data_IF_289665633801
#
_entry.id   IF_289665633801
#
_cell.length_a   1.000
_cell.length_b   1.000
_cell.length_c   1.000
_cell.angle_alpha   90.00
_cell.angle_beta   90.00
_cell.angle_gamma   90.00
#
_symmetry.space_group_name_H-M   'P 1'
#
loop_
_entity.id
_entity.type
_entity.pdbx_description
1 polymer ?
#
# COMPACT_ATOMS: atom_id res chain seq x y z
N UNK A 1 -0.66 -7.80 -13.23
CA UNK A 1 -1.61 -8.16 -13.50
C UNK A 1 -0.88 -9.69 -13.41
N UNK A 2 -0.72 -10.33 -12.42
CA UNK A 2 0.05 -11.79 -12.41
C UNK A 2 -0.76 -12.91 -12.89
N UNK A 3 0.24 -13.89 -13.51
CA UNK A 3 0.08 -14.87 -13.54
C UNK A 3 -1.06 -15.98 -13.35
N UNK A 4 -2.11 -15.76 -11.99
CA UNK A 4 -3.13 -15.72 -11.90
C UNK A 4 -4.23 -14.72 -11.71
N UNK A 5 -5.40 -15.00 -13.02
CA UNK A 5 -6.25 -13.83 -12.53
C UNK A 5 -6.52 -14.05 -10.72
N UNK A 6 -6.31 -13.15 -10.01
CA UNK A 6 -6.57 -12.79 -8.88
C UNK A 6 -7.81 -12.76 -8.71
N UNK A 7 -8.80 -13.56 -8.19
CA UNK A 7 -10.59 -13.23 -7.77
C UNK A 7 -10.48 -11.56 -7.11
N UNK A 8 -11.65 -11.04 -7.66
CA UNK A 8 -11.40 -10.04 -7.37
C UNK A 8 -11.72 -10.19 -5.81
N UNK A 9 -11.13 -8.85 -4.78
CA UNK A 9 -10.86 -8.37 -3.50
C UNK A 9 -12.22 -9.08 -2.91
N UNK A 10 -13.37 -8.64 -3.20
CA UNK A 10 -14.62 -8.99 -2.80
C UNK A 10 -15.36 -10.00 -3.31
N UNK A 11 -14.82 -11.10 -3.72
CA UNK A 11 -14.86 -12.72 -3.18
C UNK A 11 -14.20 -13.05 -2.02
N UNK A 12 -12.97 -12.26 -1.67
CA UNK A 12 -12.90 -12.71 0.12
C UNK A 12 -14.18 -13.19 1.14
N UNK A 13 -14.80 -12.34 1.07
CA UNK A 13 -16.42 -12.88 1.69
C UNK A 13 -17.38 -13.68 1.13
N UNK A 14 -17.22 -14.08 -0.25
CA UNK A 14 -18.25 -14.88 -0.41
C UNK A 14 -18.62 -16.54 -0.14
N UNK A 15 -19.72 -16.84 0.18
CA UNK A 15 -20.02 -17.92 0.60
C UNK A 15 -19.88 -19.25 -0.11
N UNK A 16 -19.19 -19.26 -1.64
CA UNK A 16 -18.23 -20.55 -2.02
C UNK A 16 -17.11 -20.43 -1.39
N UNK A 17 -16.51 -22.12 -0.75
CA UNK A 17 -15.27 -21.71 -0.47
C UNK A 17 -14.02 -21.69 -1.09
N UNK A 18 -14.66 -21.94 -2.36
CA UNK A 18 -13.03 -21.91 -3.37
C UNK A 18 -12.86 -20.18 -3.29
N UNK A 19 -13.76 -19.72 -2.81
CA UNK A 19 -12.95 -18.10 -2.94
C UNK A 19 -13.40 -17.09 -1.94
N UNK A 20 -14.00 -17.93 -0.74
CA UNK A 20 -13.89 -17.70 0.46
C UNK A 20 -12.49 -17.65 1.16
N UNK A 21 -12.11 -16.22 1.77
CA UNK A 21 -10.91 -16.47 2.48
C UNK A 21 -10.90 -16.00 4.19
N UNK A 22 -11.06 -16.98 5.24
CA UNK A 22 -11.55 -17.34 6.46
C UNK A 22 -10.76 -15.92 7.11
N UNK A 23 -9.20 -16.01 6.93
CA UNK A 23 -8.43 -14.69 7.52
C UNK A 23 -9.40 -13.62 7.32
N UNK A 24 -9.26 -13.18 6.26
CA UNK A 24 -9.68 -11.58 5.84
C UNK A 24 -10.97 -11.47 6.03
N UNK A 25 -12.33 -12.07 6.47
CA UNK A 25 -13.49 -12.04 6.21
C UNK A 25 -13.79 -12.01 7.62
N UNK A 26 -12.53 -12.62 8.90
CA UNK A 26 -12.50 -12.91 10.28
C UNK A 26 -12.30 -10.98 10.72
N UNK A 27 -11.71 -10.47 10.35
CA UNK A 27 -11.05 -9.47 10.44
C UNK A 27 -12.08 -8.04 10.38
N UNK A 28 -12.65 -7.87 8.95
CA UNK A 28 -13.94 -6.99 8.49
C UNK A 28 -14.55 -7.08 7.91
N UNK A 29 -15.74 -6.84 7.61
CA UNK A 29 -16.95 -6.55 6.59
C UNK A 29 -16.69 -6.30 5.18
N UNK A 30 -16.75 -7.13 4.15
CA UNK A 30 -16.55 -6.72 2.60
C UNK A 30 -17.10 -4.79 2.66
N UNK A 31 -18.00 -4.69 3.12
CA UNK A 31 -18.67 -3.23 3.38
C UNK A 31 -17.81 -1.86 3.99
N UNK A 32 -17.53 -2.48 5.46
CA UNK A 32 -16.32 -1.82 5.68
C UNK A 32 -14.71 -1.55 4.80
N UNK A 33 -14.17 -2.67 4.61
CA UNK A 33 -13.17 -2.70 3.39
C UNK A 33 -13.64 -1.43 2.36
N UNK A 34 -14.69 -1.97 1.49
CA UNK A 34 -14.41 -1.15 0.24
C UNK A 34 -14.95 0.67 0.51
N UNK A 35 -15.53 0.64 2.07
CA UNK A 35 -15.28 2.13 2.56
C UNK A 35 -14.16 3.13 3.00
N UNK A 36 -13.37 1.67 3.50
CA UNK A 36 -12.00 2.50 3.99
C UNK A 36 -10.84 2.35 2.72
N UNK A 37 -11.56 1.94 1.88
CA UNK A 37 -10.59 1.94 0.70
C UNK A 37 -10.97 3.08 -0.29
N UNK A 38 -12.35 3.21 -0.32
CA UNK A 38 -13.06 4.53 -1.05
C UNK A 38 -12.50 5.80 -0.36
N UNK A 39 -12.56 6.21 0.95
CA UNK A 39 -11.85 7.17 1.64
C UNK A 39 -10.31 6.97 2.20
N UNK A 40 -9.30 6.06 1.60
CA UNK A 40 -8.11 6.30 1.60
C UNK A 40 -7.40 7.46 1.24
N UNK A 41 -6.93 8.65 1.86
CA UNK A 41 -6.54 9.79 1.11
C UNK A 41 -4.77 9.40 1.75
N UNK A 42 -4.02 9.74 0.69
CA UNK A 42 -2.72 9.29 0.95
C UNK A 42 -1.94 10.98 0.86
N UNK A 43 -2.75 11.79 0.56
CA UNK A 43 -2.49 13.06 0.90
C UNK A 43 -3.31 14.07 1.48
N UNK A 44 -2.75 15.12 2.13
CA UNK A 44 -3.27 16.33 2.59
C UNK A 44 -3.60 16.83 1.46
N UNK A 45 -4.93 17.33 1.15
CA UNK A 45 -5.46 17.86 -0.03
C UNK A 45 -5.34 19.71 0.53
N UNK A 46 -4.94 20.06 1.83
CA UNK A 46 -5.12 21.49 2.27
C UNK A 46 -3.47 21.84 1.49
N UNK A 47 -2.67 21.03 1.12
CA UNK A 47 -1.18 21.33 0.40
C UNK A 47 -0.92 20.96 -0.70
N UNK A 48 -1.87 20.66 -1.62
CA UNK A 48 -2.05 20.18 -2.73
C UNK A 48 -1.99 21.48 -3.40
N UNK A 49 -1.08 21.60 -4.30
CA UNK A 49 -0.96 22.64 -5.44
C UNK A 49 -1.97 22.58 -6.56
N UNK A 50 -2.48 23.64 -7.14
CA UNK A 50 -3.43 24.26 -8.06
C UNK A 50 -3.03 22.98 -9.34
N UNK A 51 -3.70 23.06 -10.23
CA UNK A 51 -3.17 22.10 -11.57
C UNK A 51 -2.20 23.18 -12.51
N UNK A 52 -2.70 24.77 -12.39
CA UNK A 52 -1.70 26.23 -12.98
C UNK A 52 -0.57 26.07 -12.46
N UNK A 53 -0.44 25.68 -11.39
CA UNK A 53 1.02 26.18 -10.38
C UNK A 53 2.35 25.48 -10.38
N UNK A 54 3.52 26.30 -11.03
CA UNK A 54 4.37 25.89 -11.77
C UNK A 54 5.42 25.27 -10.48
N UNK A 55 5.23 23.42 -11.10
CA UNK A 55 5.61 22.44 -10.06
C UNK A 55 4.48 21.33 -9.46
N UNK A 56 3.27 22.04 -10.28
CA UNK A 56 2.13 20.72 -10.15
C UNK A 56 2.69 19.68 -10.64
N UNK A 57 2.52 18.64 -9.31
CA UNK A 57 3.13 16.95 -10.12
C UNK A 57 1.54 16.06 -9.92
N UNK A 58 0.73 15.66 -10.80
CA UNK A 58 -0.15 14.40 -10.79
C UNK A 58 0.65 13.61 -9.94
N UNK A 59 1.53 13.00 -10.22
CA UNK A 59 1.66 12.17 -9.31
C UNK A 59 2.02 12.09 -7.99
N UNK A 60 2.08 13.31 -7.09
CA UNK A 60 2.53 13.54 -5.61
C UNK A 60 1.67 12.47 -4.82
N UNK A 61 1.16 12.11 -5.03
CA UNK A 61 0.44 11.32 -3.93
C UNK A 61 1.31 10.16 -3.87
N UNK A 62 1.50 9.68 -4.99
CA UNK A 62 2.45 7.80 -4.84
C UNK A 62 3.40 8.41 -5.10
N UNK A 63 4.13 9.56 -5.82
CA UNK A 63 5.63 9.64 -5.35
C UNK A 63 5.86 9.83 -3.98
N UNK A 64 5.16 10.45 -2.93
CA UNK A 64 5.38 10.98 -1.70
C UNK A 64 5.47 9.62 -0.81
N UNK A 65 4.24 8.84 -0.88
CA UNK A 65 4.25 7.61 -0.50
C UNK A 65 5.69 6.61 -0.77
N UNK A 66 5.95 6.35 -2.12
CA UNK A 66 6.91 5.55 -2.76
C UNK A 66 8.26 5.98 -2.35
N UNK A 67 8.31 7.39 -2.24
CA UNK A 67 9.58 8.09 -1.53
C UNK A 67 9.91 7.72 -0.50
N UNK A 68 9.10 7.72 0.80
CA UNK A 68 8.62 7.49 2.04
C UNK A 68 9.24 6.42 2.35
N UNK A 69 8.58 5.32 2.01
CA UNK A 69 8.85 3.30 2.02
C UNK A 69 10.07 3.53 1.26
N UNK A 70 10.56 3.72 0.47
CA UNK A 70 11.70 3.75 -0.51
C UNK A 70 13.51 3.93 0.71
N UNK A 71 12.76 5.26 1.03
CA UNK A 71 13.93 6.00 2.49
C UNK A 71 13.91 4.72 3.46
N UNK A 72 12.89 4.11 4.01
CA UNK A 72 12.77 3.49 5.06
C UNK A 72 13.23 2.41 4.51
N UNK A 73 13.02 1.48 3.39
CA UNK A 73 13.50 0.35 3.15
C UNK A 73 14.91 0.57 3.23
N UNK A 74 15.69 1.34 1.96
CA UNK A 74 17.02 1.68 2.10
C UNK A 74 17.93 1.58 3.58
N UNK A 75 16.77 2.41 4.51
CA UNK A 75 17.70 2.44 5.79
C UNK A 75 17.60 1.47 6.48
N UNK A 76 16.48 0.67 6.19
CA UNK A 76 16.90 -0.96 7.21
C UNK A 76 17.52 -1.84 6.31
N UNK A 77 18.03 -1.66 5.20
CA UNK A 77 18.73 -2.78 4.18
C UNK A 77 19.86 -2.04 4.71
N UNK A 78 20.36 -0.87 4.79
CA UNK A 78 21.74 -0.57 5.13
C UNK A 78 22.45 -1.07 6.32
N UNK A 79 21.29 -0.67 7.49
CA UNK A 79 21.43 -1.43 8.54
C UNK A 79 21.71 -2.88 9.46
N UNK A 80 20.82 -4.08 8.13
CA UNK A 80 21.43 -4.73 7.68
C UNK A 80 22.43 -5.25 7.58
N UNK A 81 22.66 -4.64 6.39
CA UNK A 81 24.24 -5.14 5.92
C UNK A 81 25.51 -4.62 6.62
N UNK A 82 25.23 -3.58 7.48
CA UNK A 82 26.24 -3.04 8.57
C UNK A 82 26.49 -3.82 9.84
N UNK A 83 25.45 -4.89 9.99
CA UNK A 83 25.57 -5.62 11.12
C UNK A 83 25.59 -7.11 10.79
N UNK A 84 25.83 -6.88 9.78
CA UNK A 84 26.23 -8.48 8.95
C UNK A 84 27.79 -8.37 8.77
N UNK A 85 28.02 -6.90 8.66
CA UNK A 85 29.81 -7.05 8.17
C UNK A 85 30.40 -6.83 9.42
N UNK A 86 29.58 -6.36 10.83
CA UNK A 86 30.07 -6.36 12.06
C UNK A 86 29.95 -7.74 13.03
N UNK A 87 29.48 -9.04 12.42
CA UNK A 87 29.71 -10.16 12.91
C UNK A 87 30.47 -10.90 11.84
N UNK A 88 31.24 -10.99 10.77
CA UNK A 88 32.19 -11.26 10.28
C UNK A 88 33.27 -10.89 11.00
N UNK A 89 34.21 -12.05 11.42
CA UNK A 89 35.54 -11.53 12.27
C UNK A 89 36.75 -11.52 11.23
#
# INVERSE_FOLDING_TARGET
MGLHPLPDVELYWSTDPFYHNSVISAVMTCRRFKKITENLHLIDRARELQQTQVGYDRLVADVKLMKTVMEDLVSKWSWSCAEQCRLTP
#
